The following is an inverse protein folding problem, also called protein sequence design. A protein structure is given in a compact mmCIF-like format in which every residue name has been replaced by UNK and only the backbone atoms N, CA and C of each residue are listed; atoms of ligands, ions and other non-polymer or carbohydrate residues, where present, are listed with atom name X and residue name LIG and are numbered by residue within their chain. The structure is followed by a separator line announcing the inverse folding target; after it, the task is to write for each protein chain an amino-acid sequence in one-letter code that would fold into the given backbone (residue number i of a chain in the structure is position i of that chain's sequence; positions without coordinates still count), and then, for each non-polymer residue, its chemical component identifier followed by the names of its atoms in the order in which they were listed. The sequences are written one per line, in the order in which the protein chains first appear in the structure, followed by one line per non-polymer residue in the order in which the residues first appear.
data_IF_501127592097
#
_entry.id   IF_501127592097
#
_cell.length_a   1.000
_cell.length_b   1.000
_cell.length_c   1.000
_cell.angle_alpha   90.00
_cell.angle_beta   90.00
_cell.angle_gamma   90.00
#
_symmetry.space_group_name_H-M   'P 1'
#
loop_
_entity.id
_entity.type
_entity.pdbx_description
1 polymer ?
#
# COMPACT_ATOMS: atom_id res chain seq x y z
N UNK A 1 -21.23 22.30 -30.11
CA UNK A 1 -20.39 22.19 -28.75
C UNK A 1 -19.37 22.87 -27.87
N UNK A 2 -19.78 23.66 -27.21
CA UNK A 2 -19.59 24.22 -26.84
C UNK A 2 -18.48 23.95 -25.33
N UNK A 3 -16.93 24.19 -25.87
CA UNK A 3 -16.21 23.47 -25.17
C UNK A 3 -16.22 24.62 -23.65
N UNK A 4 -16.53 24.28 -22.67
CA UNK A 4 -16.85 24.56 -21.19
C UNK A 4 -15.00 24.69 -21.09
N UNK A 5 -14.40 25.99 -21.18
CA UNK A 5 -13.28 26.39 -20.55
C UNK A 5 -13.38 26.60 -18.84
N UNK A 6 -12.52 25.62 -18.30
CA UNK A 6 -12.41 25.49 -16.91
C UNK A 6 -12.29 27.26 -16.31
N UNK A 7 -13.67 27.22 -15.53
CA UNK A 7 -13.82 28.90 -14.58
C UNK A 7 -13.26 28.48 -13.65
N UNK A 8 -12.00 28.95 -13.10
CA UNK A 8 -11.32 28.83 -11.82
C UNK A 8 -11.42 30.01 -10.60
N UNK A 9 -12.43 31.01 -10.93
CA UNK A 9 -12.94 31.75 -10.22
C UNK A 9 -14.20 31.57 -9.65
N UNK A 10 -14.97 30.57 -9.77
CA UNK A 10 -16.13 29.75 -8.69
C UNK A 10 -15.32 29.01 -7.47
N UNK A 11 -14.25 28.86 -7.57
CA UNK A 11 -13.65 27.55 -6.72
C UNK A 11 -13.98 28.21 -5.23
N UNK A 12 -14.55 26.97 -4.21
CA UNK A 12 -14.38 28.12 -2.94
C UNK A 12 -13.35 28.32 -2.16
N UNK A 13 -13.29 28.64 -0.91
CA UNK A 13 -12.04 28.53 -0.69
C UNK A 13 -11.95 26.93 0.35
N UNK A 14 -12.98 26.43 0.62
CA UNK A 14 -12.96 25.22 1.13
C UNK A 14 -12.81 24.43 0.17
N UNK A 15 -12.99 24.49 -1.44
CA UNK A 15 -12.19 23.01 -1.99
C UNK A 15 -10.97 23.13 -1.77
N UNK A 16 -10.49 24.59 -1.73
CA UNK A 16 -8.80 24.74 -1.84
C UNK A 16 -8.34 23.88 -0.73
N UNK A 17 -8.83 24.22 0.63
CA UNK A 17 -8.45 23.58 2.00
C UNK A 17 -8.82 21.96 1.86
N UNK A 18 -9.79 21.44 0.83
CA UNK A 18 -9.81 19.86 1.38
C UNK A 18 -9.24 19.33 0.07
N UNK A 19 -8.40 19.99 -0.95
CA UNK A 19 -6.91 19.14 -1.92
C UNK A 19 -6.22 20.03 -1.10
N UNK A 20 -5.69 20.53 -0.68
CA UNK A 20 -4.72 20.85 0.29
C UNK A 20 -4.66 19.81 1.81
N UNK A 21 -5.30 19.55 2.26
CA UNK A 21 -6.10 18.30 2.88
C UNK A 21 -5.68 16.95 2.10
N UNK A 22 -6.25 16.67 1.24
CA UNK A 22 -6.26 15.65 0.46
C UNK A 22 -4.80 15.30 0.27
N UNK A 23 -4.38 15.82 -0.30
CA UNK A 23 -3.00 15.99 -0.71
C UNK A 23 -1.78 15.86 -0.01
N UNK A 24 -2.14 16.78 1.60
CA UNK A 24 -1.12 16.21 2.65
C UNK A 24 -1.15 15.09 3.22
N UNK A 25 -2.43 14.69 3.55
CA UNK A 25 -2.15 13.98 4.53
C UNK A 25 -2.43 12.74 4.34
N UNK A 26 -2.88 11.87 3.42
CA UNK A 26 -3.20 10.66 2.52
C UNK A 26 -1.74 10.47 1.80
N UNK A 27 -1.57 11.82 0.96
CA UNK A 27 -0.39 11.52 -0.01
C UNK A 27 0.54 11.90 0.88
N UNK A 28 1.24 13.10 0.75
CA UNK A 28 2.43 13.88 1.60
C UNK A 28 2.98 12.92 2.73
N UNK A 29 1.91 12.89 3.85
CA UNK A 29 2.65 12.09 5.04
C UNK A 29 2.82 10.56 4.59
N UNK A 30 2.12 9.77 3.92
CA UNK A 30 2.60 8.79 3.65
C UNK A 30 3.79 8.23 2.48
N UNK A 31 3.23 9.05 1.69
CA UNK A 31 4.92 9.15 1.13
C UNK A 31 6.38 9.26 1.98
N UNK A 32 6.61 10.44 2.43
CA UNK A 32 7.01 10.84 3.60
C UNK A 32 7.75 9.80 4.58
N UNK A 33 6.78 9.21 5.14
CA UNK A 33 6.50 7.58 6.01
C UNK A 33 7.41 6.99 5.30
N UNK A 34 6.94 6.33 3.91
CA UNK A 34 7.11 5.55 3.00
C UNK A 34 9.02 5.57 3.19
N UNK A 35 9.52 6.81 2.48
CA UNK A 35 11.11 7.08 2.51
C UNK A 35 11.79 6.88 3.42
N UNK A 36 11.30 7.28 4.52
CA UNK A 36 11.79 6.87 6.30
C UNK A 36 11.79 5.44 6.29
N UNK A 37 10.46 4.42 6.28
CA UNK A 37 11.05 2.88 6.09
C UNK A 37 11.42 2.38 5.12
N UNK A 38 11.81 2.90 4.00
CA UNK A 38 12.64 2.79 3.05
C UNK A 38 14.33 2.49 3.67
N UNK A 39 14.35 3.50 3.96
CA UNK A 39 16.03 4.35 4.71
C UNK A 39 16.19 3.13 6.02
N UNK A 40 15.35 3.29 6.82
CA UNK A 40 15.77 2.22 7.99
C UNK A 40 15.23 0.62 7.91
N UNK A 41 14.48 0.21 7.01
CA UNK A 41 14.31 -1.12 7.58
C UNK A 41 14.63 -1.80 5.73
N UNK A 42 14.77 -1.11 4.26
CA UNK A 42 14.95 -1.53 3.29
C UNK A 42 13.90 -1.71 2.72
N UNK A 43 13.90 -1.95 1.44
CA UNK A 43 12.75 -2.23 0.36
C UNK A 43 11.58 -3.23 0.43
N UNK A 44 12.13 -4.64 0.93
CA UNK A 44 11.66 -5.68 1.20
C UNK A 44 10.84 -5.63 2.00
N UNK A 45 10.82 -4.93 3.42
CA UNK A 45 10.11 -4.36 4.38
C UNK A 45 8.94 -4.22 3.90
N UNK A 46 9.25 -2.29 3.03
CA UNK A 46 8.27 -1.76 2.90
C UNK A 46 7.59 -2.26 1.74
N UNK A 47 7.69 -3.25 1.19
CA UNK A 47 6.85 -3.98 -0.44
C UNK A 47 5.69 -4.68 0.51
N UNK A 48 5.60 -5.13 1.58
CA UNK A 48 5.07 -6.22 2.38
C UNK A 48 3.54 -5.26 2.90
N UNK A 49 3.79 -3.69 3.19
CA UNK A 49 3.08 -3.17 3.95
C UNK A 49 1.83 -2.75 2.66
N UNK A 50 2.72 -2.24 1.33
CA UNK A 50 1.65 -2.24 0.18
C UNK A 50 0.62 -3.64 0.00
N UNK A 51 1.31 -4.99 0.70
CA UNK A 51 0.46 -6.19 0.50
C UNK A 51 -0.72 -6.22 1.03
N UNK A 52 -0.46 -5.60 2.44
CA UNK A 52 -1.60 -5.32 3.17
C UNK A 52 -2.86 -4.76 3.11
N UNK A 53 -2.93 -3.98 1.96
CA UNK A 53 -3.83 -2.75 1.20
C UNK A 53 -5.37 -3.83 1.00
N UNK A 54 -5.58 -4.69 0.05
CA UNK A 54 -6.74 -5.41 -0.16
C UNK A 54 -7.39 -5.45 1.34
N UNK A 55 -6.30 -6.43 2.09
CA UNK A 55 -6.95 -7.13 3.43
C UNK A 55 -7.40 -5.58 4.04
N UNK A 56 -6.88 -4.35 4.42
CA UNK A 56 -7.35 -3.64 5.28
C UNK A 56 -8.44 -2.60 4.60
N UNK A 57 -8.30 -3.03 2.89
CA UNK A 57 -9.51 -1.71 2.78
C UNK A 57 -11.18 -2.83 2.38
N UNK A 58 -10.97 -4.21 2.76
CA UNK A 58 -12.19 -4.99 3.36
C UNK A 58 -12.31 -4.60 4.76
N UNK A 59 -11.38 -4.91 5.77
CA UNK A 59 -11.90 -4.59 7.09
C UNK A 59 -12.30 -3.36 7.48
N UNK A 60 -11.87 -1.96 6.70
CA UNK A 60 -12.33 -0.84 6.95
C UNK A 60 -13.50 -0.39 6.49
N UNK A 61 -13.82 -1.43 5.20
CA UNK A 61 -15.26 -1.16 4.26
C UNK A 61 -16.26 -1.75 5.10
N UNK A 62 -15.94 -2.95 5.89
CA UNK A 62 -17.39 -3.42 6.73
C UNK A 62 -17.03 -3.02 7.88
N UNK A 63 -16.03 -2.69 8.31
CA UNK A 63 -16.04 -1.86 9.65
C UNK A 63 -16.86 -0.44 9.88
N UNK A 64 -16.45 0.51 8.59
CA UNK A 64 -16.79 1.36 8.86
C UNK A 64 -16.97 2.48 8.20
N UNK A 65 -17.84 1.24 6.79
CA UNK A 65 -18.76 1.78 5.71
C UNK A 65 -20.15 1.19 6.06
N UNK A 66 -19.80 0.07 6.63
CA UNK A 66 -20.97 -0.38 6.78
C UNK A 66 -21.42 -1.55 5.33
N UNK A 67 -20.12 -2.12 4.75
CA UNK A 67 -20.77 -2.53 3.48
C UNK A 67 -21.00 -4.18 3.51
N UNK A 68 -21.60 -4.28 3.19
CA UNK A 68 -22.25 -6.11 3.28
C UNK A 68 -21.04 -6.48 2.38
N UNK A 69 -20.50 -7.04 3.30
CA UNK A 69 -19.44 -8.86 2.32
C UNK A 69 -20.15 -9.32 1.76
N UNK A 70 -20.51 -9.24 0.66
CA UNK A 70 -21.07 -10.47 -0.07
C UNK A 70 -20.09 -11.67 -0.45
N UNK A 71 -20.29 -12.95 -0.82
CA UNK A 71 -19.23 -13.89 -1.11
C UNK A 71 -18.11 -13.61 -2.11
N UNK A 72 -18.89 -13.42 -3.08
CA UNK A 72 -17.94 -12.89 -4.45
C UNK A 72 -17.16 -11.75 -3.90
N UNK A 73 -16.99 -11.14 -2.68
CA UNK A 73 -15.68 -10.09 -2.13
C UNK A 73 -14.79 -10.92 -1.93
N UNK A 74 -14.95 -11.94 -1.11
CA UNK A 74 -14.35 -12.55 -0.18
C UNK A 74 -13.37 -13.70 -1.64
N UNK A 75 -14.21 -14.55 -2.07
CA UNK A 75 -13.39 -15.12 -3.35
C UNK A 75 -12.42 -14.01 -4.18
N UNK A 76 -12.88 -12.75 -4.36
CA UNK A 76 -11.91 -11.72 -5.50
C UNK A 76 -10.83 -11.74 -3.96
N UNK A 77 -10.92 -11.36 -2.93
CA UNK A 77 -9.87 -11.74 -2.06
C UNK A 77 -8.72 -12.53 -1.86
N UNK A 78 -9.62 -13.79 -2.09
CA UNK A 78 -8.96 -14.99 -1.86
C UNK A 78 -7.93 -15.14 -3.00
N UNK A 79 -8.56 -14.48 -4.28
CA UNK A 79 -7.53 -14.19 -5.59
C UNK A 79 -6.25 -13.50 -5.61
N UNK A 80 -6.94 -12.33 -4.96
CA UNK A 80 -5.67 -11.47 -4.99
C UNK A 80 -4.42 -11.74 -3.93
N UNK A 81 -5.08 -12.40 -3.02
CA UNK A 81 -4.04 -13.02 -2.04
C UNK A 81 -3.17 -14.25 -2.47
N UNK A 82 -3.62 -15.12 -3.11
CA UNK A 82 -3.13 -16.15 -4.12
C UNK A 82 -2.31 -15.61 -4.99
N UNK A 83 -2.56 -14.63 -5.97
CA UNK A 83 -1.86 -14.51 -6.85
C UNK A 83 -0.44 -13.57 -6.11
N UNK A 84 -0.87 -13.30 -4.69
CA UNK A 84 0.47 -12.47 -3.77
C UNK A 84 1.18 -13.31 -3.73
N UNK A 85 0.90 -14.16 -3.60
CA UNK A 85 2.06 -15.18 -2.90
C UNK A 85 2.61 -16.12 -3.64
N UNK A 86 1.94 -16.31 -4.92
CA UNK A 86 2.79 -17.11 -6.00
C UNK A 86 3.59 -16.12 -6.51
N UNK A 87 3.41 -14.52 -6.87
CA UNK A 87 4.44 -13.67 -7.36
C UNK A 87 5.86 -13.01 -6.34
N UNK A 88 5.19 -13.52 -5.19
CA UNK A 88 6.76 -13.01 -4.30
C UNK A 88 7.40 -14.73 -4.03
N UNK A 89 6.80 -15.60 -4.36
CA UNK A 89 7.62 -17.12 -4.01
C UNK A 89 7.85 -16.65 -2.50
N UNK A 90 8.68 -18.04 -1.43
CA UNK A 90 8.92 -18.25 -0.22
C UNK A 90 10.11 -17.59 -0.09
N UNK A 91 11.00 -16.69 -0.80
CA UNK A 91 12.33 -16.87 -0.85
C UNK A 91 12.72 -15.48 -0.17
N UNK A 92 11.67 -14.61 -0.54
CA UNK A 92 11.98 -13.46 -0.25
C UNK A 92 11.53 -12.81 1.34
N UNK A 93 11.37 -13.62 2.53
CA UNK A 93 10.82 -13.37 3.88
C UNK A 93 12.53 -12.96 4.43
N UNK A 94 11.89 -12.18 5.25
CA UNK A 94 13.48 -11.02 6.02
C UNK A 94 14.00 -12.24 6.53
N UNK A 95 13.37 -12.68 7.12
CA UNK A 95 14.08 -13.51 8.56
C UNK A 95 14.80 -15.00 7.88
N UNK A 96 15.19 -14.99 6.89
CA UNK A 96 15.60 -16.44 6.17
C UNK A 96 17.25 -16.35 7.20
N UNK A 97 17.10 -16.71 7.99
CA UNK A 97 19.00 -17.22 8.47
C UNK A 97 20.17 -17.69 7.56
N UNK A 98 19.45 -18.30 6.61
CA UNK A 98 19.89 -19.41 5.25
C UNK A 98 21.22 -17.92 4.87
N UNK A 99 20.94 -16.55 4.71
CA UNK A 99 21.99 -15.47 3.73
C UNK A 99 22.84 -15.31 4.48
N UNK A 100 23.15 -15.46 5.90
CA UNK A 100 23.87 -15.42 6.96
C UNK A 100 24.94 -16.34 7.17
N UNK A 101 24.38 -17.76 6.72
CA UNK A 101 25.01 -19.08 6.95
C UNK A 101 25.71 -19.55 5.95
N UNK A 102 25.08 -18.77 4.82
CA UNK A 102 26.02 -18.96 3.26
C UNK A 102 26.96 -18.18 3.58
N UNK A 103 27.12 -17.15 4.05
CA UNK A 103 28.25 -16.03 4.35
C UNK A 103 28.99 -16.24 5.10
N UNK A 104 28.80 -17.31 6.17
CA UNK A 104 29.93 -17.89 6.87
C UNK A 104 29.97 -18.65 6.77
N UNK A 105 29.72 -19.34 5.84
CA UNK A 105 30.56 -20.80 4.65
C UNK A 105 31.64 -20.12 4.22
N UNK A 106 30.81 -19.19 3.30
CA UNK A 106 32.21 -18.47 2.25
C UNK A 106 33.42 -17.97 2.92
N UNK A 107 33.10 -17.11 4.38
CA UNK A 107 34.62 -16.61 5.22
C UNK A 107 35.36 -17.20 6.17
N UNK A 108 34.88 -18.75 5.80
CA UNK A 108 35.85 -19.74 6.22
C UNK A 108 36.92 -20.67 5.57
N UNK A 109 36.82 -20.55 4.00
CA UNK A 109 37.73 -20.95 3.23
C UNK A 109 38.31 -19.63 2.71
#
# INVERSE_FOLDING_TARGET
MSGTTPEFSGISTEAWLALLWLGLMPSGVAFYLRYLLIKRAGYGFVSYVGYLIPVFAILIGNTWLDEVIMPETVMAMSIIILGLFLTRGAGDFPWTLTSRLTAFRKGLN
#
